data_IF_841152169679
#
_entry.id   IF_841152169679
#
_cell.length_a   1.000
_cell.length_b   1.000
_cell.length_c   1.000
_cell.angle_alpha   90.00
_cell.angle_beta   90.00
_cell.angle_gamma   90.00
#
_symmetry.space_group_name_H-M   'P 1'
#
loop_
_entity.id
_entity.type
_entity.pdbx_description
1 polymer ?
#
# COMPACT_ATOMS: atom_id res chain seq x y z
N UNK A 1 7.84 42.28 -24.32
CA UNK A 1 8.63 42.17 -22.84
C UNK A 1 7.73 41.80 -22.29
N UNK A 2 7.86 40.98 -21.39
CA UNK A 2 7.70 40.35 -19.90
C UNK A 2 6.45 39.68 -19.74
N UNK A 3 5.78 38.98 -19.92
CA UNK A 3 4.74 38.10 -19.52
C UNK A 3 5.27 36.65 -20.04
N UNK A 4 5.58 36.02 -21.16
CA UNK A 4 5.71 35.05 -21.72
C UNK A 4 6.45 34.18 -21.18
N UNK A 5 7.46 34.67 -20.75
CA UNK A 5 9.17 34.19 -20.03
C UNK A 5 8.78 33.32 -19.09
N UNK A 6 7.86 33.40 -18.04
CA UNK A 6 8.14 33.24 -16.97
C UNK A 6 7.41 31.78 -16.54
N UNK A 7 6.34 31.65 -17.37
CA UNK A 7 5.93 30.28 -17.60
C UNK A 7 6.36 29.44 -17.72
N UNK A 8 7.55 29.38 -18.99
CA UNK A 8 8.71 28.41 -19.36
C UNK A 8 9.38 27.80 -18.36
N UNK A 9 9.75 28.68 -17.60
CA UNK A 9 10.79 28.64 -16.41
C UNK A 9 10.46 27.84 -15.45
N UNK A 10 9.31 28.54 -15.21
CA UNK A 10 8.74 27.42 -13.72
C UNK A 10 8.55 25.93 -14.36
N UNK A 11 8.34 25.50 -15.63
CA UNK A 11 8.07 24.05 -16.25
C UNK A 11 9.47 23.24 -16.00
N UNK A 12 10.45 24.33 -16.08
CA UNK A 12 11.91 23.59 -16.53
C UNK A 12 12.81 23.42 -14.98
N UNK A 13 12.32 23.79 -14.38
CA UNK A 13 12.79 23.62 -12.63
C UNK A 13 13.11 22.20 -11.75
N UNK A 14 12.09 21.10 -12.51
CA UNK A 14 11.55 19.90 -11.91
C UNK A 14 12.43 18.51 -12.44
N UNK A 15 13.62 19.26 -13.31
CA UNK A 15 14.28 17.88 -14.59
C UNK A 15 15.73 17.77 -14.17
N UNK A 16 16.59 17.81 -13.12
CA UNK A 16 18.22 17.71 -13.00
C UNK A 16 18.39 17.47 -11.56
N UNK A 17 17.20 16.61 -10.41
CA UNK A 17 18.08 15.76 -10.38
C UNK A 17 16.99 14.89 -9.50
N UNK A 18 16.70 13.57 -9.97
CA UNK A 18 16.21 12.57 -9.37
C UNK A 18 16.30 11.14 -10.52
N UNK A 19 16.22 9.84 -9.66
CA UNK A 19 15.91 8.92 -10.64
C UNK A 19 14.84 8.20 -10.83
N UNK A 20 13.51 9.13 -10.63
CA UNK A 20 12.45 9.09 -10.85
C UNK A 20 12.33 9.91 -12.31
N UNK A 21 12.95 9.64 -13.05
CA UNK A 21 12.65 10.24 -14.62
C UNK A 21 11.47 9.35 -15.22
N UNK A 22 10.26 10.11 -15.18
CA UNK A 22 8.85 9.38 -16.22
C UNK A 22 7.92 8.69 -15.38
N UNK A 23 7.77 9.35 -13.47
CA UNK A 23 6.85 8.44 -12.65
C UNK A 23 6.40 10.10 -12.70
N UNK A 24 5.35 10.11 -13.56
CA UNK A 24 4.24 11.57 -13.08
C UNK A 24 2.98 10.80 -12.25
N UNK A 25 3.56 11.37 -10.68
CA UNK A 25 2.97 11.07 -9.73
C UNK A 25 1.23 11.92 -9.71
N UNK A 26 0.86 12.66 -10.62
CA UNK A 26 0.03 13.32 -10.72
C UNK A 26 -1.05 12.08 -11.40
N UNK A 27 -1.13 11.36 -12.38
CA UNK A 27 -1.62 9.95 -13.33
C UNK A 27 -1.76 9.24 -12.08
N UNK A 28 -0.86 8.98 -10.90
CA UNK A 28 -1.74 7.97 -10.19
C UNK A 28 -2.68 7.90 -8.85
N UNK A 29 -3.95 6.93 -9.60
CA UNK A 29 -5.13 6.53 -8.64
C UNK A 29 -4.80 7.18 -7.36
N UNK A 30 -5.08 7.77 -6.60
CA UNK A 30 -4.97 7.99 -5.23
C UNK A 30 -5.56 6.71 -4.46
N UNK A 31 -6.14 5.78 -5.30
CA UNK A 31 -7.16 4.85 -4.35
C UNK A 31 -7.02 3.18 -5.10
N UNK A 32 -7.36 2.16 -4.21
CA UNK A 32 -7.14 1.25 -4.86
C UNK A 32 -8.94 0.79 -4.77
N UNK A 33 -9.50 -0.22 -5.62
CA UNK A 33 -10.83 -0.60 -5.68
C UNK A 33 -10.97 -1.68 -5.26
N UNK A 34 -11.94 -2.18 -4.63
CA UNK A 34 -12.78 -3.35 -4.19
C UNK A 34 -13.31 -4.24 -5.71
N UNK A 35 -13.81 -3.20 -6.20
CA UNK A 35 -14.84 -3.62 -7.31
C UNK A 35 -15.03 -2.41 -8.39
N UNK A 36 -15.72 -2.35 -9.38
CA UNK A 36 -15.80 -1.36 -10.45
C UNK A 36 -16.29 -0.04 -9.71
N UNK A 37 -17.50 -0.26 -8.98
CA UNK A 37 -18.01 0.87 -8.20
C UNK A 37 -17.55 1.71 -6.70
N UNK A 38 -16.77 0.39 -6.42
CA UNK A 38 -16.36 0.70 -4.64
C UNK A 38 -14.79 0.95 -4.15
N UNK A 39 -14.86 2.11 -4.00
CA UNK A 39 -13.41 2.59 -3.98
C UNK A 39 -12.59 1.73 -2.34
N UNK A 40 -11.49 1.33 -2.63
CA UNK A 40 -10.65 0.53 -1.68
C UNK A 40 -9.56 1.39 -0.73
N UNK A 41 -8.58 0.70 -0.02
CA UNK A 41 -7.66 1.57 1.06
C UNK A 41 -6.82 2.64 0.04
N UNK A 42 -6.34 3.84 0.66
CA UNK A 42 -5.97 4.61 -0.11
C UNK A 42 -4.20 4.06 -0.38
N UNK A 43 -4.03 4.74 -1.40
CA UNK A 43 -2.53 4.84 -1.76
C UNK A 43 -2.26 5.83 -1.08
N UNK A 44 -0.84 4.98 -0.59
CA UNK A 44 0.13 5.52 0.85
C UNK A 44 1.78 5.67 0.53
N UNK A 45 1.78 4.25 -0.42
CA UNK A 45 3.64 4.51 -0.14
C UNK A 45 3.65 4.27 -1.97
N UNK A 46 4.54 4.15 -2.46
CA UNK A 46 5.81 4.20 -3.68
C UNK A 46 6.93 3.53 -3.18
N UNK A 47 7.06 2.29 -3.90
CA UNK A 47 8.51 1.62 -4.11
C UNK A 47 9.15 1.86 -5.40
N UNK A 48 10.52 2.27 -5.53
CA UNK A 48 11.44 2.50 -7.20
C UNK A 48 12.20 1.46 -6.65
N UNK A 49 11.96 0.48 -6.65
CA UNK A 49 12.87 -0.60 -6.37
C UNK A 49 12.78 -1.77 -7.33
N UNK A 50 13.67 -2.82 -7.22
CA UNK A 50 13.80 -4.20 -7.78
C UNK A 50 12.58 -5.21 -6.75
N UNK A 51 11.64 -5.99 -7.05
CA UNK A 51 11.23 -6.94 -6.29
C UNK A 51 11.85 -7.53 -5.55
N UNK A 52 13.19 -8.06 -6.01
CA UNK A 52 14.18 -9.14 -4.77
C UNK A 52 14.48 -8.36 -3.92
N UNK A 53 14.83 -6.82 -4.12
CA UNK A 53 15.45 -6.31 -2.85
C UNK A 53 14.28 -5.62 -1.89
N UNK A 54 13.15 -5.43 -2.97
CA UNK A 54 12.07 -5.05 -1.73
C UNK A 54 11.87 -6.08 -1.02
N UNK A 55 11.38 -7.64 -1.42
CA UNK A 55 11.30 -8.99 -0.48
C UNK A 55 12.34 -9.00 0.68
N UNK A 56 13.81 -8.43 0.26
CA UNK A 56 14.74 -8.80 1.26
C UNK A 56 14.79 -7.86 2.24
N UNK A 57 14.34 -6.80 1.93
CA UNK A 57 14.00 -5.58 2.91
C UNK A 57 12.74 -6.25 3.29
N UNK A 58 11.96 -6.43 3.36
CA UNK A 58 10.34 -7.16 4.33
C UNK A 58 10.99 -7.98 5.04
N UNK A 59 11.49 -9.15 4.68
CA UNK A 59 11.76 -10.93 5.38
C UNK A 59 12.73 -10.69 6.29
N UNK A 60 14.02 -9.32 5.93
CA UNK A 60 14.86 -8.95 6.83
C UNK A 60 14.01 -8.45 8.09
N UNK A 61 12.72 -7.78 7.42
CA UNK A 61 12.44 -7.02 9.26
C UNK A 61 11.56 -7.73 9.80
N UNK A 62 10.99 -9.16 9.22
CA UNK A 62 10.40 -10.11 9.50
C UNK A 62 8.95 -10.28 8.92
N UNK A 63 8.68 -9.59 8.03
CA UNK A 63 7.49 -9.59 7.37
C UNK A 63 7.24 -10.98 6.83
N UNK A 64 6.12 -11.38 6.55
CA UNK A 64 6.13 -12.73 5.32
C UNK A 64 5.22 -12.21 4.14
N UNK A 65 5.47 -13.15 3.23
CA UNK A 65 4.20 -12.47 1.78
C UNK A 65 3.38 -13.39 2.40
N UNK A 66 2.04 -12.77 2.10
CA UNK A 66 0.90 -13.49 2.42
C UNK A 66 0.63 -14.65 1.48
N UNK A 67 -0.11 -15.33 1.57
CA UNK A 67 -0.30 -16.95 0.49
C UNK A 67 -1.64 -16.19 -0.04
N UNK A 68 -1.67 -16.63 -1.57
CA UNK A 68 -2.48 -16.62 -2.48
C UNK A 68 -4.31 -17.10 -1.97
N UNK A 69 -4.83 -16.52 -2.51
CA UNK A 69 -6.30 -16.89 -2.03
C UNK A 69 -6.70 -18.23 -2.61
N UNK A 70 -7.45 -19.38 -1.79
CA UNK A 70 -7.95 -20.34 -2.24
C UNK A 70 -9.17 -20.88 -1.19
N UNK A 71 -9.88 -21.09 -1.42
CA UNK A 71 -10.99 -21.62 -0.85
C UNK A 71 -10.44 -22.56 0.60
N UNK A 72 -9.78 -23.48 0.29
CA UNK A 72 -9.32 -24.31 1.64
C UNK A 72 -8.60 -22.77 2.39
N UNK A 73 -7.77 -22.37 2.32
CA UNK A 73 -7.39 -20.87 3.24
C UNK A 73 -7.83 -19.93 3.51
N UNK A 74 -9.08 -19.94 2.80
CA UNK A 74 -10.14 -19.38 3.04
C UNK A 74 -10.96 -19.41 4.81
N UNK A 75 -10.85 -20.79 4.95
CA UNK A 75 -11.55 -21.59 5.85
C UNK A 75 -11.13 -21.76 6.49
N UNK A 76 -9.51 -21.69 6.75
CA UNK A 76 -8.49 -21.92 7.62
C UNK A 76 -8.35 -20.28 7.98
N UNK A 77 -8.07 -19.22 7.35
CA UNK A 77 -8.25 -17.82 7.42
C UNK A 77 -9.83 -17.96 9.09
N UNK A 78 -10.73 -18.29 8.36
CA UNK A 78 -11.79 -18.49 9.56
C UNK A 78 -11.71 -18.80 10.77
N UNK A 79 -10.93 -20.25 10.39
CA UNK A 79 -11.07 -20.98 11.71
C UNK A 79 -9.80 -20.23 12.48
N UNK A 80 -8.77 -20.37 11.93
CA UNK A 80 -7.25 -19.20 12.73
C UNK A 80 -7.91 -18.39 13.49
N UNK A 81 -8.71 -17.41 12.92
CA UNK A 81 -9.44 -16.39 13.66
C UNK A 81 -10.63 -16.45 14.87
N UNK A 82 -10.89 -17.83 14.61
CA UNK A 82 -11.74 -17.85 15.72
C UNK A 82 -11.10 -18.82 16.90
N UNK A 83 -10.43 -19.55 16.80
CA UNK A 83 -9.68 -20.23 17.89
C UNK A 83 -8.51 -19.95 18.19
N UNK A 84 -8.06 -18.17 17.62
CA UNK A 84 -7.16 -17.58 17.89
C UNK A 84 -5.50 -18.07 17.48
N UNK A 85 -5.18 -18.67 16.44
CA UNK A 85 -4.28 -19.41 15.87
C UNK A 85 -3.64 -18.91 15.08
N UNK A 86 -2.35 -18.95 15.37
CA UNK A 86 -0.89 -17.96 14.69
C UNK A 86 -1.37 -18.77 13.10
N UNK A 87 -1.58 -17.90 12.29
CA UNK A 87 -1.31 -18.07 10.74
C UNK A 87 -0.32 -16.92 9.97
N UNK A 88 0.66 -16.87 10.10
CA UNK A 88 1.79 -16.00 9.68
C UNK A 88 1.84 -16.04 7.87
N UNK A 89 1.27 -16.32 7.51
CA UNK A 89 1.07 -16.14 6.13
C UNK A 89 -0.36 -15.75 5.47
N UNK A 90 -1.21 -15.66 6.33
CA UNK A 90 -2.77 -15.52 6.23
C UNK A 90 -3.02 -14.64 5.19
N UNK A 91 -3.90 -14.88 3.71
CA UNK A 91 -4.22 -14.37 2.72
C UNK A 91 -4.76 -13.60 3.32
N UNK A 92 -5.07 -12.13 2.23
CA UNK A 92 -5.24 -10.76 2.42
C UNK A 92 -6.39 -10.33 0.77
N UNK A 93 -7.21 -10.27 1.27
CA UNK A 93 -8.64 -9.97 0.49
C UNK A 93 -7.87 -9.52 -1.23
N UNK A 94 -8.73 -9.29 -2.19
CA UNK A 94 -8.16 -8.85 -3.76
C UNK A 94 -8.47 -7.02 -3.57
N UNK A 95 -7.74 -5.90 -3.57
CA UNK A 95 -7.58 -5.22 -4.15
C UNK A 95 -7.46 -4.82 -5.44
N UNK A 96 -7.78 -3.91 -6.24
CA UNK A 96 -7.64 -4.07 -7.76
C UNK A 96 -7.15 -2.11 -7.35
N UNK A 97 -5.91 -2.41 -8.41
CA UNK A 97 -5.35 -1.19 -9.42
C UNK A 97 -5.03 -1.15 -10.72
N UNK A 98 -5.54 -0.16 -11.37
CA UNK A 98 -5.90 -0.26 -12.70
C UNK A 98 -6.38 -1.03 -13.58
N UNK A 99 -7.30 -1.57 -12.78
CA UNK A 99 -8.19 -3.07 -13.10
C UNK A 99 -7.50 -4.18 -12.65
N UNK A 100 -5.96 -4.04 -12.15
CA UNK A 100 -5.57 -5.14 -12.08
C UNK A 100 -5.52 -5.45 -10.39
N UNK A 101 -5.46 -7.01 -10.21
CA UNK A 101 -5.38 -7.28 -8.68
C UNK A 101 -3.87 -6.88 -8.42
N UNK A 102 -3.83 -7.18 -6.74
CA UNK A 102 -2.32 -6.98 -6.50
C UNK A 102 -1.45 -8.19 -6.72
N UNK A 103 0.19 -7.49 -7.13
CA UNK A 103 1.28 -8.63 -7.81
C UNK A 103 1.69 -9.21 -6.35
N UNK A 104 1.66 -8.67 -5.25
CA UNK A 104 2.22 -9.36 -4.33
C UNK A 104 1.82 -8.29 -2.39
N UNK A 105 0.97 -9.17 -1.45
CA UNK A 105 1.40 -8.16 -0.34
C UNK A 105 2.16 -9.11 1.14
N UNK A 106 2.15 -7.85 2.01
CA UNK A 106 3.31 -8.78 3.33
C UNK A 106 2.70 -8.52 4.13
N UNK A 107 2.42 -8.91 5.23
CA UNK A 107 1.96 -9.21 6.81
C UNK A 107 2.94 -9.51 7.77
N UNK A 108 2.61 -8.51 8.83
CA UNK A 108 3.40 -8.94 9.94
C UNK A 108 2.28 -9.07 11.02
N UNK A 109 2.24 -10.66 11.47
CA UNK A 109 1.52 -10.58 13.17
C UNK A 109 1.11 -9.49 13.91
N UNK A 110 0.64 -9.45 14.87
CA UNK A 110 0.65 -8.44 15.67
C UNK A 110 0.08 -8.97 17.16
N UNK A 111 0.59 -9.50 18.23
CA UNK A 111 -0.36 -10.37 19.20
C UNK A 111 -0.06 -12.08 18.89
N UNK A 112 0.42 -12.14 17.89
CA UNK A 112 0.47 -13.58 17.83
C UNK A 112 -1.08 -14.59 17.29
N UNK A 113 -1.91 -13.32 16.11
CA UNK A 113 -2.75 -14.06 15.94
C UNK A 113 -3.06 -13.29 14.20
N UNK A 114 -3.98 -13.92 13.53
CA UNK A 114 -4.14 -13.08 12.43
C UNK A 114 -5.49 -12.35 12.42
N UNK A 115 -5.50 -12.17 13.88
CA UNK A 115 -6.66 -11.09 13.97
C UNK A 115 -6.39 -9.53 14.02
N UNK A 116 -4.74 -9.28 14.55
CA UNK A 116 -4.18 -7.74 14.49
C UNK A 116 -3.06 -8.10 13.56
N UNK A 117 -2.80 -7.70 12.68
CA UNK A 117 -1.60 -7.59 11.50
C UNK A 117 -1.77 -6.25 10.98
N UNK A 118 -0.09 -5.99 10.71
CA UNK A 118 0.09 -4.99 9.99
C UNK A 118 0.27 -5.78 8.32
N UNK A 119 -0.16 -5.00 7.26
CA UNK A 119 -0.02 -5.47 6.24
C UNK A 119 0.02 -4.70 5.12
N UNK A 120 0.60 -4.34 3.80
CA UNK A 120 0.62 -3.57 2.55
C UNK A 120 0.70 -4.47 1.15
N UNK A 121 -0.42 -4.34 0.75
CA UNK A 121 -1.05 -4.78 -0.80
C UNK A 121 0.33 -3.89 -1.96
N UNK A 122 1.12 -4.42 -3.13
CA UNK A 122 1.65 -3.75 -3.96
C UNK A 122 1.30 -4.30 -5.35
N UNK A 123 0.89 -3.06 -6.71
CA UNK A 123 0.47 -3.12 -7.87
C UNK A 123 2.45 -2.65 -8.66
N UNK A 124 2.63 -3.43 -9.30
CA UNK A 124 3.48 -3.47 -10.01
C UNK A 124 2.99 -2.33 -11.29
N UNK A 125 3.31 -1.33 -11.62
CA UNK A 125 3.14 -0.22 -12.22
C UNK A 125 3.88 -0.86 -13.95
N UNK A 126 2.99 -1.15 -14.84
CA UNK A 126 3.78 -1.17 -16.28
C UNK A 126 4.82 -0.21 -16.91
N UNK A 127 5.80 -0.90 -17.13
CA UNK A 127 6.86 0.07 -17.83
C UNK A 127 6.70 1.36 -18.22
N UNK A 128 7.66 2.20 -16.74
CA UNK A 128 7.96 3.39 -16.93
C UNK A 128 9.00 3.48 -17.56
N UNK A 129 9.51 5.00 -18.37
CA UNK A 129 11.02 5.06 -18.54
C UNK A 129 11.71 5.20 -17.83
N UNK A 130 11.60 4.79 -16.63
CA UNK A 130 12.87 4.26 -15.04
C UNK A 130 13.26 3.33 -15.65
N UNK A 131 14.78 2.87 -15.05
CA UNK A 131 15.56 1.99 -15.25
C UNK A 131 15.09 0.98 -14.31
N UNK A 132 14.24 1.12 -13.21
CA UNK A 132 14.29 0.43 -11.71
C UNK A 132 12.37 0.07 -11.81
N UNK A 133 12.24 -0.82 -11.49
CA UNK A 133 10.51 -0.98 -11.22
C UNK A 133 9.89 -0.12 -10.09
N UNK A 134 8.42 0.39 -10.35
CA UNK A 134 7.61 0.77 -9.32
C UNK A 134 6.32 0.34 -9.24
N UNK A 135 6.57 -0.35 -7.61
CA UNK A 135 5.17 -0.33 -7.06
C UNK A 135 4.65 0.47 -5.74
N UNK A 136 3.42 0.71 -6.69
CA UNK A 136 2.31 1.42 -6.21
C UNK A 136 2.00 0.70 -4.40
N UNK A 137 1.79 0.72 -3.48
CA UNK A 137 1.21 0.40 -2.04
C UNK A 137 0.28 0.87 -1.50
N UNK A 138 -0.56 0.44 -0.97
CA UNK A 138 -1.54 0.68 0.15
C UNK A 138 -1.24 -0.11 1.38
N UNK A 139 -1.23 0.49 2.35
CA UNK A 139 -0.14 0.08 3.84
C UNK A 139 -1.33 0.49 4.67
N UNK A 140 -2.30 -1.06 5.16
CA UNK A 140 -2.97 -0.75 6.70
C UNK A 140 -2.78 -1.43 8.08
N UNK A 141 -2.73 -1.07 8.70
CA UNK A 141 -3.42 -2.36 10.36
C UNK A 141 -4.22 -2.64 10.31
N UNK A 142 -4.75 -3.95 10.17
CA UNK A 142 -6.18 -4.81 10.39
C UNK A 142 -6.23 -4.79 12.51
N UNK A 143 -6.95 -3.91 12.98
CA UNK A 143 -7.57 -4.05 14.76
C UNK A 143 -8.06 -4.96 15.58
N UNK A 144 -8.96 -6.01 14.04
CA UNK A 144 -10.01 -6.64 14.63
C UNK A 144 -10.78 -7.25 13.46
N UNK A 145 -11.52 -8.47 13.81
CA UNK A 145 -12.41 -9.54 12.79
C UNK A 145 -13.78 -8.58 13.10
N UNK A 146 -14.54 -8.35 11.87
CA UNK A 146 -15.78 -8.40 11.43
C UNK A 146 -16.40 -9.58 10.65
N UNK A 147 -17.66 -9.49 10.95
CA UNK A 147 -18.37 -10.60 9.75
C UNK A 147 -18.99 -9.96 8.84
N UNK A 148 -19.14 -9.83 8.17
CA UNK A 148 -19.88 -9.10 6.88
C UNK A 148 -21.31 -9.90 6.62
N UNK A 149 -22.30 -9.46 7.14
CA UNK A 149 -23.50 -9.91 6.63
C UNK A 149 -24.26 -10.18 5.59
N UNK A 150 -23.93 -9.51 4.51
CA UNK A 150 -23.96 -9.41 3.03
C UNK A 150 -23.55 -10.73 2.24
N UNK A 151 -22.25 -10.54 2.67
CA UNK A 151 -20.79 -11.42 2.20
C UNK A 151 -21.02 -12.75 2.91
N UNK A 152 -21.65 -12.63 4.14
CA UNK A 152 -21.14 -14.06 4.71
C UNK A 152 -19.88 -14.14 5.22
N UNK A 153 -19.07 -13.54 4.86
CA UNK A 153 -17.91 -13.65 5.14
C UNK A 153 -17.42 -13.09 6.29
N UNK A 154 -15.78 -13.33 7.51
CA UNK A 154 -15.44 -12.37 8.41
C UNK A 154 -14.50 -11.90 7.51
N UNK A 155 -14.37 -10.58 7.78
CA UNK A 155 -13.77 -9.20 7.11
C UNK A 155 -12.70 -8.65 8.58
N UNK A 156 -11.55 -8.05 7.88
CA UNK A 156 -10.90 -7.56 9.11
C UNK A 156 -11.57 -6.13 9.18
N UNK A 157 -11.35 -5.35 10.38
CA UNK A 157 -11.42 -4.06 10.08
C UNK A 157 -9.77 -3.48 10.53
N UNK A 158 -10.24 -2.32 9.70
CA UNK A 158 -8.81 -1.79 9.76
C UNK A 158 -8.18 -0.57 10.92
N UNK A 159 -7.45 -0.04 11.25
CA UNK A 159 -7.31 1.00 12.46
C UNK A 159 -7.58 2.00 11.49
N UNK A 160 -8.05 3.62 11.73
CA UNK A 160 -8.28 4.58 10.53
C UNK A 160 -6.92 5.12 10.70
N UNK A 161 -5.79 5.09 11.35
CA UNK A 161 -4.56 5.67 11.03
C UNK A 161 -4.01 5.19 9.88
N UNK A 162 -3.68 5.65 8.45
CA UNK A 162 -2.89 4.85 7.77
C UNK A 162 -1.38 5.28 7.79
N UNK A 163 -1.74 6.24 7.84
CA UNK A 163 0.10 7.13 8.14
C UNK A 163 0.75 6.50 9.14
N UNK A 164 0.41 6.22 10.44
CA UNK A 164 1.24 5.61 11.24
C UNK A 164 1.89 4.27 10.62
N UNK A 165 1.23 3.54 9.70
CA UNK A 165 1.71 2.23 8.94
C UNK A 165 2.59 2.49 7.70
N UNK A 166 1.69 3.45 7.08
CA UNK A 166 3.00 4.10 5.95
C UNK A 166 4.49 4.50 7.04
N UNK A 167 4.19 5.32 7.94
CA UNK A 167 5.48 5.84 8.57
C UNK A 167 6.56 4.34 9.36
N UNK A 168 5.44 3.25 9.87
CA UNK A 168 6.65 2.24 9.85
C UNK A 168 7.19 1.97 8.89
N UNK A 169 6.68 1.70 8.09
CA UNK A 169 7.36 1.12 6.50
C UNK A 169 8.57 1.53 6.28
N UNK A 170 7.77 3.11 6.25
CA UNK A 170 9.75 3.90 5.76
C UNK A 170 10.36 4.18 6.57
N UNK A 171 10.13 3.89 7.93
CA UNK A 171 11.28 3.22 8.96
C UNK A 171 12.17 1.93 8.80
N UNK A 172 11.50 1.11 8.58
CA UNK A 172 11.99 0.00 7.72
C UNK A 172 12.74 -0.33 6.88
N UNK A 173 12.46 0.72 5.69
CA UNK A 173 13.44 1.01 4.60
C UNK A 173 14.45 1.70 4.77
N UNK A 174 14.12 2.58 5.16
CA UNK A 174 15.39 3.86 5.67
C UNK A 174 16.62 3.31 6.49
N UNK A 175 16.14 1.95 7.35
CA UNK A 175 17.15 1.27 7.91
C UNK A 175 17.83 0.64 7.37
N UNK A 176 17.37 0.04 5.93
CA UNK A 176 17.97 -0.78 5.17
C UNK A 176 18.45 -0.37 3.57
N UNK A 177 18.73 1.17 4.23
CA UNK A 177 20.04 2.00 3.20
C UNK A 177 18.82 2.84 1.94
N UNK A 178 17.13 2.75 2.27
CA UNK A 178 16.45 3.23 0.90
C UNK A 178 16.25 5.10 1.59
N UNK A 179 16.53 5.72 0.14
CA UNK A 179 16.66 6.88 0.72
C UNK A 179 14.94 6.83 1.03
N UNK A 180 14.02 8.32 1.56
CA UNK A 180 12.57 8.23 1.48
C UNK A 180 12.56 9.67 1.36
N UNK A 181 11.52 9.95 -0.03
CA UNK A 181 11.03 11.29 -0.52
C UNK A 181 9.23 11.64 0.14
N UNK A 182 9.04 12.57 -0.02
CA UNK A 182 7.43 12.60 0.37
C UNK A 182 6.92 13.49 -0.63
N UNK A 183 5.83 13.29 -1.18
CA UNK A 183 5.15 14.18 -1.81
C UNK A 183 3.53 15.01 -0.83
N UNK A 184 3.96 15.99 -0.98
CA UNK A 184 2.46 16.82 0.03
C UNK A 184 1.65 16.81 -0.98
N UNK A 185 0.14 17.08 -0.41
CA UNK A 185 -1.01 16.95 -0.97
C UNK A 185 -0.97 15.86 -2.09
N UNK A 186 -0.95 14.90 -2.18
CA UNK A 186 -1.20 13.43 -2.67
C UNK A 186 -2.65 13.47 -2.45
N UNK A 187 -2.77 12.61 -1.54
CA UNK A 187 -4.49 12.78 -1.05
C UNK A 187 -4.89 13.98 -0.68
N UNK A 188 -5.76 14.23 -1.91
CA UNK A 188 -7.16 15.35 -1.24
C UNK A 188 -7.97 15.16 -0.96
N UNK A 189 -8.53 14.07 -0.21
CA UNK A 189 -9.41 13.76 0.73
C UNK A 189 -8.81 12.91 1.68
N UNK A 190 -8.64 14.16 2.95
CA UNK A 190 -7.93 13.59 3.88
C UNK A 190 -8.56 12.46 5.03
N UNK A 191 -9.92 12.15 5.04
CA UNK A 191 -10.22 11.29 5.51
C UNK A 191 -12.12 10.59 4.78
N UNK A 192 -11.98 9.03 5.17
CA UNK A 192 -12.73 8.56 3.77
C UNK A 192 -13.29 7.27 4.86
N UNK A 193 -13.94 6.05 3.33
CA UNK A 193 -14.21 4.98 4.47
C UNK A 193 -13.34 4.14 3.04
N UNK A 194 -12.67 2.83 3.32
CA UNK A 194 -11.83 1.55 2.36
C UNK A 194 -13.38 0.53 1.75
N UNK A 195 -12.96 -0.25 1.39
CA UNK A 195 -14.51 -0.78 0.73
C UNK A 195 -14.69 -2.13 1.32
N UNK A 196 -14.49 -2.22 2.50
CA UNK A 196 -15.20 -3.10 3.78
C UNK A 196 -16.47 -1.73 4.95
N UNK A 197 -16.39 -0.29 4.17
CA UNK A 197 -16.93 0.87 5.31
C UNK A 197 -16.05 1.20 6.36
N UNK A 198 -15.11 0.59 6.40
CA UNK A 198 -13.79 1.26 7.49
C UNK A 198 -13.50 2.36 7.36
N UNK A 199 -13.89 3.00 8.21
CA UNK A 199 -12.87 4.81 8.40
C UNK A 199 -11.57 4.71 8.14
N UNK A 200 -11.01 5.93 7.41
CA UNK A 200 -9.61 6.10 7.49
C UNK A 200 -9.42 7.60 8.04
N UNK A 201 -8.50 8.08 8.00
CA UNK A 201 -7.40 9.09 7.89
C UNK A 201 -6.19 9.66 7.54
N UNK A 202 -5.80 10.40 7.06
CA UNK A 202 -4.44 10.35 6.48
C UNK A 202 -4.08 12.00 6.14
N UNK A 203 -2.98 12.54 6.68
CA UNK A 203 -2.22 13.73 6.39
C UNK A 203 -2.13 14.09 5.19
N UNK A 204 -2.36 13.44 3.90
CA UNK A 204 -2.21 13.60 3.01
C UNK A 204 -1.19 13.10 1.79
N UNK A 205 -0.47 12.76 2.40
CA UNK A 205 0.96 12.57 1.84
C UNK A 205 1.65 11.23 1.48
N UNK A 206 2.13 11.37 0.42
CA UNK A 206 2.18 10.00 -0.34
C UNK A 206 3.80 9.60 -0.05
N UNK A 207 4.62 8.74 0.78
CA UNK A 207 6.03 8.41 0.53
C UNK A 207 6.65 7.43 -0.61
N UNK A 208 7.41 7.96 -0.84
CA UNK A 208 8.63 7.55 -2.05
C UNK A 208 9.46 6.61 -1.21
N UNK A 209 10.13 5.41 -1.53
CA UNK A 209 11.19 5.38 -1.18
C UNK A 209 12.23 4.78 -2.29
N UNK A 210 13.45 4.66 -2.31
CA UNK A 210 14.20 4.54 -3.63
C UNK A 210 15.56 4.27 -3.05
N UNK A 211 16.31 3.94 -3.72
CA UNK A 211 17.89 3.79 -3.42
C UNK A 211 18.69 3.97 -4.59
#
# INVERSE_FOLDING_TARGET
MCRLYYYCIAFMVILLCSPCQGLVVEDIPKRTMKNRKTAGDPVNIVIVESKERIHKTFTSAGWSVADKLSVSKNVRIALDCIFNLSYRKAPVSKLYYLNKPQDISYQLQYGGSPRKRHHVRFWKIPEQKSNKEVWVGAVSFDKKIKFNRVTKKFTHKISPDVDKERNMIVKIFKKHGFKSTVIDKFQTKLCGKNGEGDYYYTDGKLAILEN
#
